data_IF_756426737787
#
_entry.id   IF_756426737787
#
_cell.length_a   1.000
_cell.length_b   1.000
_cell.length_c   1.000
_cell.angle_alpha   90.00
_cell.angle_beta   90.00
_cell.angle_gamma   90.00
#
_symmetry.space_group_name_H-M   'P 1'
#
loop_
_entity.id
_entity.type
_entity.pdbx_description
1 polymer ?
#
# COMPACT_ATOMS: atom_id res chain seq x y z
N UNK A 1 27.20 34.72 -34.77
CA UNK A 1 25.94 34.26 -34.41
C UNK A 1 25.13 35.11 -34.26
N UNK A 2 23.45 35.15 -35.20
CA UNK A 2 22.84 35.88 -35.26
C UNK A 2 21.83 36.51 -34.32
N UNK A 3 21.46 37.62 -34.28
CA UNK A 3 20.58 37.96 -33.83
C UNK A 3 18.94 37.31 -33.72
N UNK A 4 18.67 36.35 -34.95
CA UNK A 4 17.68 35.61 -35.00
C UNK A 4 18.08 34.00 -34.54
N UNK A 5 18.79 33.36 -34.05
CA UNK A 5 19.15 32.47 -33.89
C UNK A 5 18.84 32.48 -31.90
N UNK A 6 19.25 33.47 -31.65
CA UNK A 6 19.32 34.03 -30.19
C UNK A 6 17.86 34.33 -29.69
N UNK A 7 16.74 35.11 -30.62
CA UNK A 7 15.26 35.53 -30.30
C UNK A 7 14.76 33.64 -30.34
N UNK A 8 15.15 33.13 -31.42
CA UNK A 8 14.33 31.65 -31.47
C UNK A 8 14.49 30.69 -30.69
N UNK A 9 15.82 30.64 -29.96
CA UNK A 9 16.58 29.86 -28.63
C UNK A 9 15.35 30.64 -27.78
N UNK A 10 15.51 31.57 -27.61
CA UNK A 10 14.49 32.33 -26.33
C UNK A 10 13.16 32.20 -26.29
N UNK A 11 12.55 32.16 -27.48
CA UNK A 11 11.16 31.60 -28.04
C UNK A 11 10.91 30.13 -27.29
N UNK A 12 11.97 29.15 -27.66
CA UNK A 12 11.96 28.24 -27.71
C UNK A 12 11.69 27.59 -26.03
N UNK A 13 12.87 28.39 -25.39
CA UNK A 13 12.88 28.29 -23.69
C UNK A 13 11.63 28.83 -23.19
N UNK A 14 10.75 30.13 -23.69
CA UNK A 14 9.53 30.67 -23.17
C UNK A 14 8.37 29.54 -23.25
N UNK A 15 8.68 28.84 -24.03
CA UNK A 15 7.12 27.88 -24.26
C UNK A 15 7.50 26.92 -23.56
N UNK A 16 8.60 25.91 -23.43
CA UNK A 16 9.41 25.13 -22.77
C UNK A 16 8.24 25.43 -21.35
N UNK A 17 8.23 26.87 -20.84
CA UNK A 17 8.32 27.04 -18.83
C UNK A 17 6.72 27.00 -19.33
N UNK A 18 6.12 27.70 -19.97
CA UNK A 18 4.70 27.70 -20.66
C UNK A 18 4.16 25.87 -20.37
N UNK A 19 4.57 25.03 -20.59
CA UNK A 19 3.81 23.37 -20.62
C UNK A 19 4.69 23.23 -19.82
N UNK A 20 5.23 23.80 -18.67
CA UNK A 20 4.87 22.87 -16.97
C UNK A 20 4.11 23.11 -16.67
N UNK A 21 2.50 24.00 -16.67
CA UNK A 21 1.81 24.01 -16.49
C UNK A 21 0.31 23.81 -17.14
N UNK A 22 0.36 22.49 -17.25
CA UNK A 22 -0.42 21.70 -18.32
C UNK A 22 -1.87 21.59 -17.00
N UNK A 23 -2.83 22.94 -17.33
CA UNK A 23 -3.91 22.95 -16.90
C UNK A 23 -4.08 23.06 -15.23
N UNK A 24 -3.23 24.25 -15.06
CA UNK A 24 -2.87 24.85 -13.57
C UNK A 24 -2.75 23.54 -12.88
N UNK A 25 -1.92 22.28 -13.14
CA UNK A 25 -1.71 21.85 -11.91
C UNK A 25 0.33 21.58 -11.98
N UNK A 26 1.02 22.22 -10.95
CA UNK A 26 2.09 22.28 -10.94
C UNK A 26 2.49 20.76 -11.14
N UNK A 27 3.33 20.33 -11.93
CA UNK A 27 3.85 19.20 -12.83
C UNK A 27 4.60 19.10 -11.21
N UNK A 28 5.73 19.29 -10.72
CA UNK A 28 6.60 19.25 -9.81
C UNK A 28 6.29 18.99 -8.41
N UNK A 29 4.77 19.45 -8.03
CA UNK A 29 3.69 18.48 -7.14
C UNK A 29 3.61 17.33 -7.24
N UNK A 30 2.83 17.29 -8.45
CA UNK A 30 2.53 15.97 -8.62
C UNK A 30 3.58 14.67 -8.90
N UNK A 31 4.51 14.91 -9.69
CA UNK A 31 5.94 14.48 -9.20
C UNK A 31 6.52 13.27 -8.05
N UNK A 32 6.43 14.91 -7.04
CA UNK A 32 6.58 14.23 -5.54
C UNK A 32 5.58 13.69 -4.90
N UNK A 33 4.22 13.78 -5.27
CA UNK A 33 3.59 12.62 -4.62
C UNK A 33 3.41 11.47 -5.81
N UNK A 34 4.08 10.96 -6.57
CA UNK A 34 4.36 10.14 -7.19
C UNK A 34 5.48 9.22 -6.40
N UNK A 35 6.32 10.30 -6.17
CA UNK A 35 7.56 9.71 -6.19
C UNK A 35 7.94 8.87 -4.87
N UNK A 36 7.01 9.47 -3.90
CA UNK A 36 6.24 9.03 -2.42
C UNK A 36 5.59 7.88 -2.44
N UNK A 37 4.39 7.92 -3.44
CA UNK A 37 3.80 6.66 -3.19
C UNK A 37 4.48 5.59 -4.17
N UNK A 38 5.43 5.75 -4.73
CA UNK A 38 6.38 4.18 -5.08
C UNK A 38 7.29 4.18 -4.59
N UNK A 39 7.93 4.68 -3.43
CA UNK A 39 8.68 4.37 -2.45
C UNK A 39 8.00 3.39 -1.38
N UNK A 40 6.89 4.16 -0.98
CA UNK A 40 5.68 3.11 -0.09
C UNK A 40 5.43 2.06 -0.74
N UNK A 41 5.12 1.76 -1.64
CA UNK A 41 4.82 0.98 -2.96
C UNK A 41 6.33 -0.09 -2.61
N UNK A 42 7.30 0.08 -2.83
CA UNK A 42 8.47 -0.55 -2.61
C UNK A 42 8.68 -1.45 -1.33
N UNK A 43 7.93 -0.53 -0.62
CA UNK A 43 8.56 -0.88 1.01
C UNK A 43 7.59 -1.69 1.22
N UNK A 44 6.42 -1.60 1.03
CA UNK A 44 5.21 -2.55 1.19
C UNK A 44 5.42 -3.58 0.59
N UNK A 45 6.01 -4.10 -0.41
CA UNK A 45 5.93 -4.75 -1.42
C UNK A 45 7.13 -6.06 -0.76
N UNK A 46 8.21 -5.20 0.18
CA UNK A 46 9.58 -5.83 0.58
C UNK A 46 8.76 -6.45 2.14
N UNK A 47 8.26 -5.74 2.79
CA UNK A 47 7.58 -6.17 3.76
C UNK A 47 6.64 -7.48 3.63
N UNK A 48 5.52 -7.38 2.39
CA UNK A 48 4.72 -8.18 2.01
C UNK A 48 5.52 -9.59 1.87
N UNK A 49 7.18 -9.74 1.33
CA UNK A 49 8.03 -10.96 1.37
C UNK A 49 7.90 -11.42 2.63
N UNK A 50 8.82 -10.52 3.58
CA UNK A 50 8.99 -10.83 4.96
C UNK A 50 8.38 -11.73 5.65
N UNK A 51 7.23 -11.07 5.43
CA UNK A 51 5.29 -11.85 6.25
C UNK A 51 5.57 -13.07 5.38
N UNK A 52 5.38 -13.41 4.17
CA UNK A 52 5.46 -14.48 3.10
C UNK A 52 6.32 -15.76 3.76
N UNK A 53 7.71 -15.25 4.08
CA UNK A 53 9.12 -15.64 4.53
C UNK A 53 8.29 -16.42 5.98
N UNK A 54 8.21 -15.31 6.53
CA UNK A 54 7.74 -16.09 8.07
C UNK A 54 6.52 -16.74 7.89
N UNK A 55 6.08 -16.89 6.84
CA UNK A 55 4.77 -17.77 7.21
C UNK A 55 4.94 -19.14 6.68
N UNK A 56 6.23 -18.86 5.73
CA UNK A 56 6.94 -20.42 5.46
C UNK A 56 7.72 -20.81 6.34
N UNK A 57 8.56 -19.96 7.62
CA UNK A 57 9.36 -20.75 8.31
C UNK A 57 7.93 -21.02 9.45
N UNK A 58 6.97 -20.72 9.60
CA UNK A 58 5.77 -21.60 10.51
C UNK A 58 5.23 -22.31 9.95
N UNK A 59 5.12 -22.88 8.47
CA UNK A 59 5.38 -23.79 8.44
C UNK A 59 6.33 -25.17 8.57
N UNK A 60 7.10 -24.40 8.25
CA UNK A 60 8.34 -25.33 8.32
C UNK A 60 8.28 -25.78 9.81
N UNK A 61 8.14 -24.95 10.82
CA UNK A 61 8.29 -25.45 12.24
C UNK A 61 6.37 -26.16 12.35
N UNK A 62 5.95 -26.63 11.75
CA UNK A 62 4.69 -27.56 11.60
C UNK A 62 3.57 -26.69 12.25
N UNK A 63 3.46 -25.30 11.90
CA UNK A 63 2.56 -25.02 12.23
C UNK A 63 1.00 -24.12 11.31
N UNK A 64 -0.29 -23.96 11.08
CA UNK A 64 -0.50 -24.00 9.79
C UNK A 64 -1.14 -22.45 9.52
N UNK A 65 -0.32 -22.19 8.27
CA UNK A 65 -0.27 -20.77 8.34
C UNK A 65 -1.59 -20.23 7.98
N UNK A 66 -2.98 -21.16 7.88
CA UNK A 66 -4.18 -20.14 7.34
C UNK A 66 -4.81 -20.16 9.24
N UNK A 67 -4.22 -21.31 9.77
CA UNK A 67 -4.95 -20.74 11.63
C UNK A 67 -3.86 -19.41 12.24
N UNK A 68 -2.91 -19.57 12.20
CA UNK A 68 -1.95 -18.23 12.18
C UNK A 68 -2.95 -17.01 11.81
N UNK A 69 -3.22 -16.68 10.11
CA UNK A 69 -4.11 -15.59 10.09
C UNK A 69 -5.46 -15.46 10.54
N UNK A 70 -5.64 -16.20 11.05
CA UNK A 70 -7.33 -16.17 11.70
C UNK A 70 -6.64 -15.72 13.61
N UNK A 71 -5.63 -15.83 13.84
CA UNK A 71 -5.76 -15.66 15.25
C UNK A 71 -4.73 -13.87 15.33
N UNK A 72 -3.87 -13.68 14.50
CA UNK A 72 -3.59 -12.42 13.52
C UNK A 72 -5.14 -11.80 13.73
N UNK A 73 -5.94 -12.16 12.84
CA UNK A 73 -7.19 -11.68 12.63
C UNK A 73 -7.78 -11.11 13.98
N UNK A 74 -8.75 -12.40 14.56
CA UNK A 74 -8.81 -11.61 16.16
C UNK A 74 -8.25 -10.97 16.93
N UNK A 75 -6.90 -11.08 16.92
CA UNK A 75 -6.01 -9.81 17.73
C UNK A 75 -5.89 -8.83 17.74
N UNK A 76 -6.46 -7.89 16.63
CA UNK A 76 -7.08 -6.76 16.08
C UNK A 76 -8.08 -6.54 16.52
N UNK A 77 -9.19 -7.35 17.07
CA UNK A 77 -10.91 -6.95 17.67
C UNK A 77 -10.38 -6.27 19.05
N UNK A 78 -11.17 -6.19 19.34
CA UNK A 78 -11.47 -5.75 20.66
C UNK A 78 -11.84 -7.46 21.75
N UNK A 79 -11.25 -7.39 22.99
CA UNK A 79 -11.39 -9.26 23.43
C UNK A 79 -12.66 -9.03 23.64
N UNK A 80 -13.36 -8.00 24.35
CA UNK A 80 -15.26 -8.38 24.51
C UNK A 80 -15.64 -8.68 23.25
N UNK A 81 -16.05 -8.09 22.38
CA UNK A 81 -16.23 -8.39 21.38
C UNK A 81 -15.89 -10.04 20.69
N UNK A 82 -14.48 -10.63 20.78
CA UNK A 82 -14.39 -11.63 20.53
C UNK A 82 -15.15 -12.67 21.33
N UNK A 83 -14.74 -12.60 22.80
CA UNK A 83 -15.36 -13.78 23.57
C UNK A 83 -17.05 -13.67 23.79
N UNK A 84 -17.74 -12.56 23.28
CA UNK A 84 -19.25 -12.17 22.98
C UNK A 84 -19.61 -13.27 21.99
N UNK A 85 -18.82 -13.02 20.85
CA UNK A 85 -18.92 -13.75 19.35
C UNK A 85 -18.77 -15.18 18.91
N UNK A 86 -17.60 -15.68 20.21
CA UNK A 86 -17.26 -16.70 20.49
C UNK A 86 -17.94 -17.69 21.22
N UNK A 87 -19.04 -17.12 22.14
CA UNK A 87 -19.95 -17.56 23.21
C UNK A 87 -21.05 -17.95 22.36
N UNK A 88 -21.58 -16.69 21.60
CA UNK A 88 -22.52 -17.21 20.30
C UNK A 88 -22.93 -18.19 19.40
N UNK A 89 -21.21 -18.52 19.34
CA UNK A 89 -20.90 -19.39 18.00
C UNK A 89 -20.85 -21.04 18.71
N UNK A 90 -20.60 -20.99 20.13
CA UNK A 90 -20.60 -22.00 20.42
C UNK A 90 -21.84 -22.54 21.11
N UNK A 91 -23.22 -21.38 21.55
CA UNK A 91 -24.49 -21.61 21.80
C UNK A 91 -24.93 -22.33 20.56
N UNK A 92 -24.88 -21.57 19.08
CA UNK A 92 -25.31 -21.95 17.78
C UNK A 92 -24.65 -23.01 17.69
N UNK A 93 -23.04 -23.93 17.59
CA UNK A 93 -22.96 -24.77 17.34
C UNK A 93 -23.53 -26.08 18.20
N UNK A 94 -23.78 -25.93 19.31
CA UNK A 94 -24.73 -27.19 20.44
C UNK A 94 -25.77 -27.10 19.93
N UNK A 95 -26.73 -25.82 19.45
CA UNK A 95 -28.15 -26.15 18.65
C UNK A 95 -27.99 -27.02 17.58
N UNK A 96 -26.69 -26.53 16.57
CA UNK A 96 -26.63 -27.50 15.31
C UNK A 96 -26.62 -29.16 15.32
N UNK A 97 -26.13 -29.47 17.07
CA UNK A 97 -25.22 -31.16 17.07
C UNK A 97 -23.80 -30.74 16.23
N UNK A 98 -22.89 -29.95 16.25
CA UNK A 98 -21.60 -29.67 15.71
C UNK A 98 -20.42 -29.53 17.10
#
# INVERSE_FOLDING_TARGET
>A
MSDFDAMAAQANRERVEEDADVGGIAADRLRSIIDRIERLEEERKALAGDIKDIYAEAKSAGFEPKVIRQIISLRKREPSEVEELETLLDLYRRALGM
#
